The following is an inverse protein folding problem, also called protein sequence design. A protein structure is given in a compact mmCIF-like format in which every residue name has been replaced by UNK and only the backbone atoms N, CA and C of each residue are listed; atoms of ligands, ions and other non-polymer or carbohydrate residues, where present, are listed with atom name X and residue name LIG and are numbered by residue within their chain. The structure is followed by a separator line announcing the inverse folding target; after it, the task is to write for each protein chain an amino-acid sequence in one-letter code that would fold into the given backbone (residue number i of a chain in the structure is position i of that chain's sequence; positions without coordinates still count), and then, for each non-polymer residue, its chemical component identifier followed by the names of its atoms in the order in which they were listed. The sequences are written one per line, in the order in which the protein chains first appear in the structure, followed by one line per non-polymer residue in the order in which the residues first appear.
data_IF_949608691777
#
_entry.id   IF_949608691777
#
_cell.length_a   1.000
_cell.length_b   1.000
_cell.length_c   1.000
_cell.angle_alpha   90.00
_cell.angle_beta   90.00
_cell.angle_gamma   90.00
#
_symmetry.space_group_name_H-M   'P 1'
#
loop_
_entity.id
_entity.type
_entity.pdbx_description
1 polymer ?
#
# COMPACT_ATOMS: atom_id res chain seq x y z
N UNK A 1 -14.95 2.47 9.50
CA UNK A 1 -13.90 1.30 9.17
C UNK A 1 -13.27 0.74 10.85
N UNK A 2 -13.19 1.66 11.84
CA UNK A 2 -11.94 0.93 12.57
C UNK A 2 -13.32 -0.12 14.22
N UNK A 3 -14.50 0.03 13.36
CA UNK A 3 -15.23 -1.07 13.81
C UNK A 3 -15.21 -2.22 13.92
N UNK A 4 -15.28 -2.95 12.34
CA UNK A 4 -15.32 -4.18 11.56
C UNK A 4 -13.56 -4.71 11.05
N UNK A 5 -12.60 -3.61 10.96
CA UNK A 5 -10.77 -3.88 11.15
C UNK A 5 -10.31 -4.45 12.54
N UNK A 6 -9.51 -5.53 11.99
CA UNK A 6 -8.77 -6.06 12.92
C UNK A 6 -7.43 -4.26 12.97
N UNK A 7 -6.98 -4.99 14.26
CA UNK A 7 -5.87 -3.68 14.66
C UNK A 7 -4.84 -4.82 14.95
N UNK A 8 -3.48 -4.73 14.27
CA UNK A 8 -2.04 -5.37 14.59
C UNK A 8 -1.46 -4.18 15.20
N UNK A 9 -1.33 -4.13 16.20
CA UNK A 9 0.48 -3.30 16.94
C UNK A 9 1.15 -3.77 17.73
N UNK A 10 2.60 -3.48 17.63
CA UNK A 10 3.22 -3.72 18.51
C UNK A 10 3.44 -2.64 19.84
N UNK A 11 3.60 -3.62 20.80
CA UNK A 11 3.29 -3.10 22.42
C UNK A 11 4.85 -3.20 22.91
N UNK A 12 5.21 -2.03 23.51
CA UNK A 12 6.67 -1.94 23.97
C UNK A 12 6.47 -2.15 25.89
N UNK A 13 6.81 -3.11 26.34
CA UNK A 13 6.80 -3.67 27.26
C UNK A 13 7.48 -2.66 28.69
N UNK A 14 8.60 -1.98 28.39
CA UNK A 14 9.36 -0.93 28.89
C UNK A 14 9.02 -0.03 29.10
N UNK A 15 8.24 0.54 28.21
CA UNK A 15 7.52 1.97 28.03
C UNK A 15 5.89 1.87 28.24
N UNK A 16 5.31 0.70 28.23
CA UNK A 16 3.96 0.93 28.57
C UNK A 16 3.10 1.62 27.79
N UNK A 17 3.71 1.06 26.28
CA UNK A 17 2.95 2.26 25.27
C UNK A 17 2.89 1.21 23.84
N UNK A 18 2.17 1.89 22.99
CA UNK A 18 1.88 1.25 21.23
C UNK A 18 2.72 1.71 20.50
N UNK A 19 3.38 1.11 20.02
CA UNK A 19 5.23 1.51 19.00
C UNK A 19 4.86 1.55 17.46
N UNK A 20 3.54 0.82 17.12
CA UNK A 20 3.30 1.30 15.85
C UNK A 20 1.98 0.72 15.39
N UNK A 21 1.24 0.38 14.45
CA UNK A 21 -0.10 -0.36 14.16
C UNK A 21 -0.50 -0.56 12.91
N UNK A 22 -1.00 -1.79 12.47
CA UNK A 22 -1.85 -1.61 11.01
C UNK A 22 -3.29 -2.10 11.37
N UNK A 23 -3.83 -1.44 10.49
CA UNK A 23 -5.49 -1.73 9.96
C UNK A 23 -5.58 -2.98 9.29
N UNK A 24 -6.18 -4.06 9.58
CA UNK A 24 -5.95 -5.40 8.73
C UNK A 24 -7.87 -5.41 8.49
N UNK A 25 -8.33 -5.38 7.40
CA UNK A 25 -9.51 -5.73 6.55
C UNK A 25 -9.68 -6.80 5.91
N UNK A 26 -10.49 -7.73 6.87
CA UNK A 26 -11.06 -9.28 5.68
C UNK A 26 -12.14 -9.11 4.69
N UNK A 27 -11.48 -9.00 3.34
CA UNK A 27 -11.94 -9.04 2.56
C UNK A 27 -13.62 -9.65 2.69
N UNK A 28 -13.46 -10.82 2.32
CA UNK A 28 -14.68 -11.73 2.89
C UNK A 28 -15.75 -11.13 4.12
N UNK A 29 -15.35 -10.84 4.97
CA UNK A 29 -16.21 -10.22 6.15
C UNK A 29 -16.41 -8.37 5.74
N UNK A 30 -15.92 -7.71 4.88
CA UNK A 30 -16.25 -6.67 4.46
C UNK A 30 -16.85 -6.48 3.39
N UNK A 31 -17.09 -7.97 2.33
CA UNK A 31 -17.98 -7.67 1.60
C UNK A 31 -19.30 -8.22 1.69
N UNK A 32 -19.42 -9.48 2.45
CA UNK A 32 -20.59 -10.10 3.24
C UNK A 32 -21.43 -9.16 4.13
N UNK A 33 -20.52 -8.07 4.93
CA UNK A 33 -21.67 -7.27 5.39
C UNK A 33 -22.14 -5.80 5.25
N UNK A 34 -20.83 -5.47 4.41
CA UNK A 34 -20.84 -4.01 4.01
C UNK A 34 -20.86 -3.88 2.28
N UNK A 35 -20.52 -4.46 1.58
CA UNK A 35 -19.79 -5.11 0.18
C UNK A 35 -18.96 -4.23 -0.25
N UNK A 36 -18.62 -3.92 -1.31
CA UNK A 36 -17.40 -2.69 -1.61
C UNK A 36 -17.45 -1.78 -0.93
N UNK A 37 -18.40 -0.57 -0.47
CA UNK A 37 -18.40 0.09 -0.11
C UNK A 37 -17.83 0.46 1.56
N UNK A 38 -17.42 -1.41 2.13
CA UNK A 38 -16.73 -1.03 3.28
C UNK A 38 -15.48 -1.28 3.13
N UNK A 39 -14.57 -1.11 1.91
CA UNK A 39 -13.48 -1.37 1.90
C UNK A 39 -12.66 0.32 1.98
N UNK A 40 -11.84 0.54 2.71
CA UNK A 40 -11.21 2.00 2.70
C UNK A 40 -10.57 2.04 1.29
N UNK A 41 -10.19 1.28 0.09
CA UNK A 41 -9.79 2.00 -0.71
C UNK A 41 -11.45 2.67 -1.84
N UNK A 42 -12.57 2.29 -1.77
CA UNK A 42 -13.12 2.34 -2.29
C UNK A 42 -13.61 4.14 -1.63
N UNK A 43 -13.45 4.90 -0.73
CA UNK A 43 -13.04 6.45 -0.55
C UNK A 43 -12.10 6.60 -1.77
N UNK A 44 -11.03 6.34 -1.97
CA UNK A 44 -10.34 6.81 -3.05
C UNK A 44 -10.38 6.53 -4.55
N UNK A 45 -11.05 4.89 -4.16
CA UNK A 45 -10.91 4.83 -5.95
C UNK A 45 -12.35 3.89 -6.34
N UNK A 46 -13.10 4.44 -7.65
CA UNK A 46 -13.87 4.04 -7.64
C UNK A 46 -13.94 2.16 -8.03
N UNK A 47 -14.46 1.26 -7.93
CA UNK A 47 -14.31 0.18 -7.68
C UNK A 47 -15.28 -0.51 -8.43
N UNK A 48 -15.30 -0.88 -9.63
CA UNK A 48 -16.00 -2.22 -10.59
C UNK A 48 -16.38 -3.06 -10.27
N UNK A 49 -17.34 -4.12 -9.90
CA UNK A 49 -18.00 -5.48 -9.66
C UNK A 49 -17.07 -6.13 -9.87
N UNK A 50 -16.30 -6.47 -11.07
CA UNK A 50 -15.59 -7.75 -12.06
C UNK A 50 -14.17 -7.67 -11.01
N UNK A 51 -13.69 -7.20 -9.97
CA UNK A 51 -12.65 -7.14 -9.22
C UNK A 51 -13.20 -8.20 -7.76
N UNK A 52 -14.71 -8.53 -7.46
CA UNK A 52 -15.22 -8.90 -6.45
C UNK A 52 -14.33 -10.06 -6.19
N UNK A 53 -14.33 -11.21 -7.10
CA UNK A 53 -13.36 -12.26 -6.52
C UNK A 53 -12.22 -12.56 -5.84
N UNK A 54 -11.22 -10.69 -6.27
CA UNK A 54 -9.85 -10.74 -6.01
C UNK A 54 -10.11 -9.57 -4.17
N UNK A 55 -11.44 -9.07 -4.40
CA UNK A 55 -11.48 -8.20 -2.98
C UNK A 55 -11.72 -9.10 -2.01
N UNK A 56 -12.95 -10.40 -2.40
CA UNK A 56 -13.32 -11.49 -1.49
C UNK A 56 -12.01 -12.37 -0.87
N UNK A 57 -11.23 -12.51 -1.63
CA UNK A 57 -10.38 -13.43 -1.30
C UNK A 57 -8.35 -12.14 -0.81
N UNK A 58 -8.82 -11.05 -0.59
CA UNK A 58 -8.01 -9.77 -0.26
C UNK A 58 -8.43 -9.94 1.48
N UNK A 59 -6.80 -9.14 1.47
CA UNK A 59 -6.76 -8.30 2.99
C UNK A 59 -6.57 -7.48 2.70
N UNK A 60 -7.69 -6.01 3.45
CA UNK A 60 -6.73 -4.72 3.22
C UNK A 60 -5.95 -4.00 4.46
N UNK A 61 -4.93 -3.69 4.06
CA UNK A 61 -4.22 -2.85 5.33
C UNK A 61 -4.05 -1.71 4.54
N UNK A 62 -3.73 -0.95 5.66
CA UNK A 62 -4.17 0.57 6.32
C UNK A 62 -3.22 1.15 7.49
N UNK A 63 -4.14 2.47 7.92
CA UNK A 63 -3.72 3.25 8.69
C UNK A 63 -2.27 2.46 9.49
N UNK A 64 -1.29 2.27 8.91
CA UNK A 64 0.41 1.86 9.40
C UNK A 64 0.91 3.47 9.91
N UNK A 65 1.57 3.11 11.03
CA UNK A 65 2.17 3.92 11.74
C UNK A 65 3.37 3.49 12.66
N UNK A 66 4.41 4.28 12.86
CA UNK A 66 5.99 4.31 13.84
C UNK A 66 5.71 5.52 13.97
N UNK A 67 5.78 4.92 16.17
CA UNK A 67 5.84 6.44 16.65
C UNK A 67 7.30 7.07 16.26
N UNK A 68 7.34 8.26 16.41
CA UNK A 68 8.77 9.16 15.69
C UNK A 68 9.90 8.80 16.65
N UNK A 69 9.86 8.16 18.06
CA UNK A 69 11.19 7.68 18.62
C UNK A 69 11.49 6.08 18.36
N UNK A 70 10.97 5.54 17.21
CA UNK A 70 10.67 4.15 16.56
C UNK A 70 11.07 4.01 15.82
N UNK A 71 10.73 5.72 14.66
CA UNK A 71 11.05 5.61 12.88
C UNK A 71 12.84 5.33 13.06
N UNK A 72 13.22 5.08 11.75
CA UNK A 72 14.08 5.15 11.40
C UNK A 72 15.51 3.61 11.98
N UNK A 73 14.56 2.82 12.93
CA UNK A 73 14.84 1.69 13.20
C UNK A 73 14.09 0.71 12.53
N UNK A 74 15.14 -0.28 11.76
CA UNK A 74 14.47 -1.41 11.48
C UNK A 74 13.46 -2.58 11.84
N UNK A 75 13.41 -2.63 12.82
CA UNK A 75 13.10 -3.25 13.83
C UNK A 75 11.51 -3.09 13.94
N UNK A 76 10.94 -2.37 14.17
CA UNK A 76 9.59 -2.05 14.39
C UNK A 76 8.85 -2.52 13.24
N UNK A 77 8.98 -1.70 12.10
CA UNK A 77 8.69 -1.90 10.41
C UNK A 77 8.62 -3.69 10.24
N UNK A 78 9.58 -4.52 10.80
CA UNK A 78 10.23 -5.70 10.09
C UNK A 78 9.03 -6.48 11.30
N UNK A 79 8.58 -6.27 12.36
CA UNK A 79 7.88 -6.44 13.43
C UNK A 79 6.48 -6.43 13.49
N UNK A 80 6.07 -5.40 12.65
CA UNK A 80 4.37 -5.03 11.84
C UNK A 80 4.49 -6.39 10.71
N UNK A 81 5.17 -6.29 9.57
CA UNK A 81 5.55 -7.14 8.45
C UNK A 81 5.53 -8.61 8.96
N UNK A 82 5.94 -9.00 10.07
CA UNK A 82 5.64 -10.26 11.02
C UNK A 82 5.02 -10.93 11.55
N UNK A 83 3.72 -9.46 11.86
CA UNK A 83 2.84 -10.00 12.52
C UNK A 83 1.41 -9.69 11.17
N UNK A 84 1.37 -9.48 10.37
CA UNK A 84 0.77 -9.38 8.92
C UNK A 84 1.34 -10.72 8.42
N UNK A 85 2.26 -11.14 7.89
CA UNK A 85 2.95 -12.75 7.64
C UNK A 85 1.98 -13.92 8.61
N UNK A 86 2.11 -13.54 9.92
CA UNK A 86 1.40 -14.51 11.01
C UNK A 86 0.09 -14.34 10.36
N UNK A 87 -0.63 -13.40 10.79
CA UNK A 87 -2.23 -13.02 10.22
C UNK A 87 -2.85 -14.00 8.63
N UNK A 88 -1.71 -14.20 7.66
CA UNK A 88 -1.55 -14.63 6.85
C UNK A 88 -1.34 -16.29 6.36
N UNK A 89 -0.65 -16.56 7.53
CA UNK A 89 -0.70 -17.94 7.94
C UNK A 89 -1.48 -18.33 8.38
N UNK A 90 -2.28 -17.46 9.56
CA UNK A 90 -3.67 -18.27 10.19
C UNK A 90 -4.82 -17.98 9.42
N UNK A 91 -5.06 -17.21 8.19
CA UNK A 91 -6.32 -17.23 7.42
C UNK A 91 -5.86 -17.44 5.46
N UNK A 92 -5.20 -18.68 5.21
CA UNK A 92 -4.60 -18.88 4.16
C UNK A 92 -5.81 -18.88 3.14
N UNK A 93 -6.75 -18.51 3.33
CA UNK A 93 -7.80 -18.37 2.18
C UNK A 93 -7.46 -16.86 1.63
N UNK A 94 -6.99 -15.95 2.19
CA UNK A 94 -6.74 -14.86 1.60
C UNK A 94 -5.42 -14.78 1.00
N UNK A 95 -5.37 -14.35 -0.37
CA UNK A 95 -4.65 -14.26 -1.24
C UNK A 95 -3.90 -13.24 -1.50
N UNK A 96 -4.67 -12.18 -1.71
CA UNK A 96 -4.32 -10.38 -1.78
C UNK A 96 -3.99 -9.42 -1.14
N UNK A 97 -2.92 -8.85 -1.06
CA UNK A 97 -2.91 -7.95 0.05
C UNK A 97 -3.24 -6.69 -1.24
N UNK A 98 -4.07 -6.16 -0.38
CA UNK A 98 -4.19 -4.38 -0.54
C UNK A 98 -4.31 -3.43 -0.10
N UNK A 99 -4.48 -2.43 -0.51
CA UNK A 99 -4.13 -1.13 0.31
C UNK A 99 -3.33 -0.15 -0.42
N UNK A 100 -4.10 1.27 -0.18
CA UNK A 100 -3.09 2.30 -0.92
C UNK A 100 -1.44 2.58 -0.47
N UNK A 101 -1.06 3.01 -1.09
CA UNK A 101 0.37 3.34 -0.94
C UNK A 101 0.42 5.62 -1.15
N UNK A 102 0.79 5.95 -0.45
CA UNK A 102 0.78 7.36 -0.15
C UNK A 102 2.63 7.71 -0.51
N UNK A 103 3.07 8.25 -2.15
CA UNK A 103 3.91 9.41 -2.05
C UNK A 103 3.95 10.39 -1.46
N UNK A 104 5.15 10.73 -0.62
CA UNK A 104 5.41 12.07 0.20
C UNK A 104 4.88 13.07 -0.45
N UNK A 105 4.63 14.58 -0.49
CA UNK A 105 4.43 15.56 -0.74
C UNK A 105 5.91 16.12 -0.80
N UNK A 106 6.84 15.30 -0.16
CA UNK A 106 7.97 16.20 -0.01
C UNK A 106 8.96 16.24 -1.05
N UNK A 107 8.52 14.84 -1.48
CA UNK A 107 9.50 14.30 -3.08
C UNK A 107 9.21 15.42 -4.40
N UNK A 108 10.38 15.37 -4.83
CA UNK A 108 10.00 16.21 -6.26
C UNK A 108 9.43 15.84 -7.16
N UNK A 109 8.62 16.78 -8.09
CA UNK A 109 7.61 15.79 -9.13
C UNK A 109 8.49 15.19 -10.23
N UNK A 110 9.81 15.34 -10.09
CA UNK A 110 10.47 14.40 -11.07
C UNK A 110 10.82 13.09 -9.78
N UNK A 111 11.00 13.10 -8.47
CA UNK A 111 11.02 11.94 -8.43
C UNK A 111 9.35 11.14 -8.37
N UNK A 112 8.31 11.81 -7.98
CA UNK A 112 6.94 11.05 -7.54
C UNK A 112 6.97 10.73 -9.63
N UNK A 113 7.25 11.12 -10.71
CA UNK A 113 6.80 10.64 -11.62
C UNK A 113 7.98 9.21 -12.25
N UNK A 114 9.03 9.26 -11.82
CA UNK A 114 10.37 8.15 -11.54
C UNK A 114 9.48 6.95 -10.77
N UNK A 115 9.10 7.43 -10.07
CA UNK A 115 8.02 6.42 -8.91
C UNK A 115 7.04 5.85 -9.38
N UNK A 116 6.02 6.56 -10.36
CA UNK A 116 5.08 6.13 -11.24
C UNK A 116 5.64 5.78 -12.37
N UNK A 117 6.38 5.78 -12.66
CA UNK A 117 7.01 5.25 -13.96
C UNK A 117 7.26 3.81 -13.97
N UNK A 118 8.43 4.14 -13.04
CA UNK A 118 8.72 2.30 -12.55
C UNK A 118 7.68 1.25 -12.19
N UNK A 119 6.92 1.77 -11.35
CA UNK A 119 5.62 0.74 -10.96
C UNK A 119 4.81 0.60 -12.33
N UNK A 120 4.47 1.32 -13.13
CA UNK A 120 3.66 0.82 -14.30
C UNK A 120 4.43 0.27 -15.32
N UNK A 121 5.65 0.58 -15.26
CA UNK A 121 6.09 -0.07 -16.25
C UNK A 121 6.57 -1.63 -15.42
N UNK A 122 6.88 -1.60 -14.54
CA UNK A 122 7.51 -3.28 -14.10
C UNK A 122 6.16 -3.67 -12.84
N UNK A 123 5.51 -3.17 -12.58
CA UNK A 123 4.31 -3.91 -11.20
C UNK A 123 2.94 -4.06 -12.16
N UNK A 124 2.56 -3.37 -13.13
CA UNK A 124 1.45 -3.08 -13.79
C UNK A 124 0.40 -4.36 -14.13
N UNK A 125 -0.42 -4.62 -13.73
CA UNK A 125 -1.70 -5.23 -14.10
C UNK A 125 -3.01 -5.07 -14.43
N UNK A 126 -2.92 -5.09 -15.81
CA UNK A 126 -3.99 -4.29 -16.59
C UNK A 126 -4.90 -5.20 -16.49
N UNK A 127 -5.76 -5.84 -16.06
CA UNK A 127 -6.90 -6.50 -15.68
C UNK A 127 -7.47 -5.75 -14.43
N UNK A 128 -6.63 -5.76 -13.82
CA UNK A 128 -6.96 -5.63 -11.99
C UNK A 128 -6.92 -3.86 -12.53
N UNK A 129 -6.56 -3.21 -13.16
CA UNK A 129 -6.11 -1.86 -13.33
C UNK A 129 -7.37 -1.55 -13.87
N UNK A 130 -7.77 -1.97 -14.89
CA UNK A 130 -9.07 -1.60 -15.74
C UNK A 130 -10.60 -1.78 -14.46
N UNK A 131 -10.45 -2.14 -13.71
CA UNK A 131 -11.32 -2.70 -12.77
C UNK A 131 -11.31 -1.02 -11.27
N UNK A 132 -10.09 -0.56 -11.57
CA UNK A 132 -10.11 0.41 -10.42
C UNK A 132 -9.80 1.59 -11.01
N UNK A 133 -10.79 2.48 -10.55
CA UNK A 133 -9.63 4.25 -11.32
C UNK A 133 -9.84 5.05 -10.07
N UNK A 134 -9.38 5.78 -9.97
CA UNK A 134 -9.02 6.90 -8.63
C UNK A 134 -10.33 7.93 -8.98
N UNK A 135 -10.50 8.49 -7.91
CA UNK A 135 -11.81 9.74 -7.41
C UNK A 135 -10.75 10.94 -7.95
N UNK A 136 -9.77 10.86 -7.56
CA UNK A 136 -9.15 12.39 -8.05
C UNK A 136 -7.97 12.00 -8.93
N UNK A 137 -8.14 12.57 -10.23
CA UNK A 137 -6.99 12.20 -10.98
C UNK A 137 -5.52 12.99 -10.64
N UNK A 138 -4.93 12.14 -10.57
CA UNK A 138 -3.21 13.23 -10.31
C UNK A 138 -3.09 13.50 -11.60
N UNK A 139 -2.34 14.56 -11.55
CA UNK A 139 -2.03 15.33 -13.54
C UNK A 139 -0.10 15.28 -12.59
N UNK A 140 0.75 14.57 -13.54
CA UNK A 140 1.91 15.40 -13.79
C UNK A 140 2.03 16.35 -13.98
N UNK A 141 2.61 17.37 -13.69
CA UNK A 141 2.38 19.14 -14.01
C UNK A 141 3.89 19.02 -14.97
N UNK A 142 4.84 18.21 -15.11
CA UNK A 142 6.11 18.00 -15.99
C UNK A 142 6.35 17.14 -16.61
N UNK A 143 6.95 17.05 -17.76
CA UNK A 143 7.26 15.65 -18.30
C UNK A 143 8.57 16.10 -18.88
N UNK A 144 9.14 15.25 -17.82
CA UNK A 144 10.95 15.30 -18.06
C UNK A 144 11.20 14.17 -18.62
N UNK A 145 11.77 14.45 -19.83
CA UNK A 145 12.53 13.39 -20.83
C UNK A 145 13.25 12.23 -20.38
N UNK A 146 14.39 12.65 -19.51
CA UNK A 146 15.25 12.44 -18.46
C UNK A 146 14.82 10.90 -17.92
N UNK A 147 14.01 10.96 -17.40
CA UNK A 147 13.00 10.02 -16.32
C UNK A 147 12.61 8.92 -16.81
N UNK A 148 12.73 8.79 -18.54
CA UNK A 148 12.45 7.53 -19.14
C UNK A 148 13.58 7.07 -19.19
N UNK A 149 14.27 7.71 -19.55
CA UNK A 149 15.86 6.82 -19.28
C UNK A 149 16.17 6.56 -18.27
N UNK A 150 16.04 7.61 -17.02
CA UNK A 150 16.35 6.61 -15.20
C UNK A 150 15.56 5.55 -15.19
N UNK A 151 14.40 5.24 -15.60
CA UNK A 151 13.62 4.01 -15.17
C UNK A 151 14.17 3.20 -16.11
N UNK A 152 14.31 3.15 -17.57
CA UNK A 152 14.91 2.13 -18.35
C UNK A 152 15.86 1.69 -17.57
N UNK A 153 17.33 2.58 -17.22
CA UNK A 153 18.42 1.86 -16.39
C UNK A 153 18.10 1.35 -15.19
N UNK A 154 17.09 1.84 -14.53
CA UNK A 154 16.41 0.78 -13.24
C UNK A 154 16.05 -0.63 -13.12
N UNK A 155 16.04 -0.62 -14.69
CA UNK A 155 15.20 -2.15 -15.06
C UNK A 155 14.18 -2.66 -13.92
N UNK A 156 13.51 -3.55 -13.17
CA UNK A 156 13.38 -3.83 -12.00
C UNK A 156 14.13 -3.93 -10.65
N UNK A 157 14.98 -2.99 -10.53
CA UNK A 157 15.36 -2.90 -9.26
C UNK A 157 15.35 -1.33 -8.55
N UNK A 158 14.92 -1.72 -7.43
CA UNK A 158 14.13 -0.96 -6.64
C UNK A 158 15.20 -0.34 -5.93
N UNK A 159 16.32 -0.53 -5.82
CA UNK A 159 18.04 -0.11 -5.30
C UNK A 159 18.32 0.75 -6.20
N UNK A 160 18.32 0.44 -6.98
CA UNK A 160 18.71 1.28 -8.43
C UNK A 160 17.74 2.52 -8.15
N UNK A 161 16.76 2.85 -8.34
CA UNK A 161 15.54 3.46 -8.36
C UNK A 161 15.99 4.32 -7.39
N UNK A 162 15.76 3.73 -5.89
CA UNK A 162 16.28 4.02 -4.87
C UNK A 162 17.36 5.16 -4.63
N UNK A 163 18.42 5.02 -4.83
CA UNK A 163 19.49 5.73 -5.61
C UNK A 163 18.89 7.29 -6.80
N UNK A 164 18.23 7.27 -7.92
CA UNK A 164 18.16 8.15 -8.64
C UNK A 164 16.76 8.90 -7.88
N UNK A 165 16.27 8.57 -6.73
CA UNK A 165 15.66 9.74 -6.14
C UNK A 165 16.05 10.42 -4.92
N UNK A 166 17.21 9.41 -4.57
CA UNK A 166 17.93 10.66 -3.40
C UNK A 166 19.13 11.63 -3.71
N UNK A 167 19.01 11.27 -4.65
CA UNK A 167 19.93 12.28 -5.30
C UNK A 167 19.53 13.58 -5.69
#
# INVERSE_FOLDING_TARGET
FDLYYYHLFIWDNDTDRIVGAYRVGKGKDIIDRYGIKGFYINTLFKIRKQIMPVLYESIELGRSFIIEDYQRKPLPLFMLWKGILYFLIKNPEYRYLIGPVTISGKYSEVSKELIMKFIIRNHWDAELARCISPRCKYRVETHDPDVDVMVEASRDNIATLDKLIGD
#
